data_IF_833722959689
#
_entry.id   IF_833722959689
#
_cell.length_a   1.000
_cell.length_b   1.000
_cell.length_c   1.000
_cell.angle_alpha   90.00
_cell.angle_beta   90.00
_cell.angle_gamma   90.00
#
_symmetry.space_group_name_H-M   'P 1'
#
loop_
_entity.id
_entity.type
_entity.pdbx_description
1 polymer ?
#
# COMPACT_ATOMS: atom_id res chain seq x y z
N UNK A 1 1.70 -54.03 -12.28
CA UNK A 1 2.57 -54.46 -12.74
C UNK A 1 2.06 -56.08 -13.12
N UNK A 2 3.06 -55.97 -14.23
CA UNK A 2 2.85 -57.15 -15.19
C UNK A 2 3.89 -58.49 -14.39
N UNK A 3 3.86 -59.61 -14.45
CA UNK A 3 4.91 -60.21 -13.47
C UNK A 3 5.30 -61.55 -14.41
N UNK A 4 6.48 -61.32 -14.81
CA UNK A 4 6.76 -63.09 -15.78
C UNK A 4 7.17 -63.66 -15.23
N UNK A 5 7.15 -64.50 -15.01
CA UNK A 5 7.63 -66.07 -14.06
C UNK A 5 8.40 -67.21 -15.23
N UNK A 6 9.72 -67.39 -14.94
CA UNK A 6 9.82 -68.57 -16.22
C UNK A 6 10.12 -69.80 -15.04
N UNK A 7 9.02 -70.94 -15.53
CA UNK A 7 9.49 -72.05 -14.64
C UNK A 7 9.65 -73.14 -15.83
N UNK A 8 10.28 -73.96 -14.88
CA UNK A 8 11.18 -75.34 -15.90
C UNK A 8 9.76 -76.17 -16.08
N UNK A 9 9.63 -76.79 -17.51
CA UNK A 9 8.29 -77.35 -17.81
C UNK A 9 8.48 -78.85 -17.19
N UNK A 10 9.37 -78.89 -16.79
CA UNK A 10 9.11 -80.65 -15.17
C UNK A 10 7.87 -80.28 -14.34
N UNK A 11 7.94 -78.75 -14.07
CA UNK A 11 6.76 -78.27 -12.92
C UNK A 11 5.36 -77.89 -13.66
N UNK A 12 4.97 -78.30 -14.91
CA UNK A 12 3.89 -78.54 -15.21
C UNK A 12 3.93 -79.53 -15.97
N UNK A 13 3.90 -81.13 -16.29
CA UNK A 13 3.66 -82.34 -16.76
C UNK A 13 2.39 -82.17 -17.52
N UNK A 14 1.64 -81.12 -17.47
CA UNK A 14 0.13 -81.26 -18.09
C UNK A 14 -0.34 -80.35 -18.93
N UNK A 15 0.47 -79.48 -18.94
CA UNK A 15 0.34 -78.55 -20.04
C UNK A 15 0.41 -79.10 -21.55
N UNK A 16 -0.77 -78.96 -22.33
CA UNK A 16 -0.92 -78.94 -23.41
C UNK A 16 -0.72 -77.99 -24.59
N UNK A 17 -0.25 -76.77 -23.74
CA UNK A 17 0.11 -75.60 -24.31
C UNK A 17 1.67 -75.09 -24.43
N UNK A 18 2.30 -76.02 -25.42
CA UNK A 18 3.97 -76.26 -24.85
C UNK A 18 4.40 -75.92 -26.30
N UNK A 19 5.28 -74.59 -26.50
CA UNK A 19 5.88 -74.23 -27.54
C UNK A 19 7.23 -74.70 -27.58
N UNK A 20 7.70 -75.85 -28.58
CA UNK A 20 8.98 -76.08 -28.58
C UNK A 20 10.11 -75.35 -28.83
N UNK A 21 9.88 -74.40 -28.52
CA UNK A 21 11.35 -73.37 -28.51
C UNK A 21 11.95 -72.76 -27.39
N UNK A 22 13.18 -72.75 -26.94
CA UNK A 22 13.70 -72.24 -26.20
C UNK A 22 13.62 -70.42 -25.96
N UNK A 23 12.21 -69.80 -25.26
CA UNK A 23 12.06 -68.28 -25.49
C UNK A 23 12.68 -67.69 -24.41
N UNK A 24 13.68 -68.37 -23.63
CA UNK A 24 14.08 -68.32 -22.39
C UNK A 24 15.43 -66.59 -23.19
N UNK A 25 16.07 -66.91 -24.23
CA UNK A 25 16.81 -65.81 -23.78
C UNK A 25 15.53 -64.86 -24.44
N UNK A 26 15.13 -64.81 -25.73
CA UNK A 26 14.16 -63.58 -26.27
C UNK A 26 13.38 -63.15 -24.91
N UNK A 27 12.81 -63.30 -24.16
CA UNK A 27 12.22 -62.92 -22.84
C UNK A 27 12.80 -62.16 -22.45
N UNK A 28 14.51 -62.81 -21.65
CA UNK A 28 15.71 -62.29 -21.01
C UNK A 28 15.87 -60.87 -21.48
N UNK A 29 16.04 -60.86 -23.16
CA UNK A 29 16.48 -59.91 -23.82
C UNK A 29 15.19 -58.82 -23.67
N UNK A 30 14.13 -58.85 -24.07
CA UNK A 30 12.59 -58.01 -23.80
C UNK A 30 12.80 -57.79 -22.77
N UNK A 31 13.12 -58.11 -21.30
CA UNK A 31 12.92 -57.58 -19.97
C UNK A 31 13.86 -56.69 -19.75
N UNK A 32 15.54 -56.95 -20.13
CA UNK A 32 16.19 -55.98 -19.70
C UNK A 32 16.18 -54.65 -21.01
N UNK A 33 15.81 -55.28 -21.96
CA UNK A 33 15.26 -53.92 -23.33
C UNK A 33 14.14 -52.85 -22.14
N UNK A 34 12.95 -53.73 -21.92
CA UNK A 34 12.18 -52.96 -21.07
C UNK A 34 12.78 -52.30 -19.81
N UNK A 35 13.57 -52.82 -19.29
CA UNK A 35 14.00 -52.20 -18.03
C UNK A 35 14.65 -51.19 -18.16
N UNK A 36 15.15 -51.55 -19.47
CA UNK A 36 16.60 -49.93 -19.55
C UNK A 36 16.06 -49.13 -20.03
N UNK A 37 14.74 -49.18 -20.91
CA UNK A 37 13.75 -48.18 -21.42
C UNK A 37 12.83 -47.26 -20.41
N UNK A 38 12.56 -48.37 -19.28
CA UNK A 38 11.86 -47.88 -18.24
C UNK A 38 13.00 -46.66 -17.28
N UNK A 39 14.30 -47.18 -17.15
CA UNK A 39 15.34 -46.07 -16.40
C UNK A 39 15.66 -44.82 -17.21
N UNK A 40 15.39 -45.23 -18.42
CA UNK A 40 15.57 -43.31 -19.44
C UNK A 40 14.66 -43.25 -19.19
N UNK A 41 13.59 -43.59 -19.09
CA UNK A 41 12.44 -42.92 -19.20
C UNK A 41 12.13 -42.37 -17.70
N UNK A 42 12.37 -42.81 -16.59
CA UNK A 42 12.38 -42.25 -15.47
C UNK A 42 13.40 -41.03 -14.78
N UNK A 43 14.88 -41.80 -15.41
CA UNK A 43 15.74 -40.16 -15.54
C UNK A 43 15.67 -38.88 -16.17
N UNK A 44 15.39 -39.19 -17.27
CA UNK A 44 14.82 -38.04 -18.24
C UNK A 44 13.38 -37.20 -17.36
N UNK A 45 12.88 -37.94 -16.85
CA UNK A 45 11.68 -37.22 -16.01
C UNK A 45 12.03 -36.54 -14.90
N UNK A 46 12.71 -37.28 -14.10
CA UNK A 46 13.55 -36.43 -13.11
C UNK A 46 14.54 -35.23 -13.30
N UNK A 47 14.92 -35.19 -14.89
CA UNK A 47 15.52 -34.12 -14.77
C UNK A 47 14.41 -33.14 -15.47
N UNK A 48 13.62 -33.06 -15.88
CA UNK A 48 12.61 -32.53 -16.03
C UNK A 48 11.51 -32.02 -15.18
N UNK A 49 11.68 -32.77 -14.24
CA UNK A 49 11.03 -32.39 -13.64
C UNK A 49 11.61 -30.86 -12.31
N UNK A 50 12.79 -31.61 -11.96
CA UNK A 50 13.82 -30.76 -11.47
C UNK A 50 14.35 -29.49 -11.78
N UNK A 51 14.25 -29.35 -14.13
CA UNK A 51 14.32 -28.19 -14.02
C UNK A 51 13.73 -26.85 -14.24
N UNK A 52 11.91 -27.69 -14.62
CA UNK A 52 11.02 -26.93 -14.30
C UNK A 52 10.40 -26.37 -12.55
N UNK A 53 10.75 -27.00 -11.54
CA UNK A 53 10.94 -26.68 -10.50
C UNK A 53 12.02 -25.55 -9.99
N UNK A 54 13.18 -25.55 -10.53
CA UNK A 54 14.37 -24.73 -10.51
C UNK A 54 14.16 -23.13 -11.46
N UNK A 55 13.63 -23.94 -12.69
CA UNK A 55 13.01 -22.45 -13.65
C UNK A 55 11.68 -22.28 -13.04
N UNK A 56 10.77 -22.25 -12.14
CA UNK A 56 10.00 -21.89 -11.45
C UNK A 56 10.35 -20.87 -10.00
N UNK A 57 11.37 -21.57 -9.41
CA UNK A 57 12.30 -20.81 -8.32
C UNK A 57 12.73 -19.55 -8.34
N UNK A 58 13.52 -19.55 -9.97
CA UNK A 58 13.69 -18.56 -10.35
C UNK A 58 12.81 -17.56 -10.48
N UNK A 59 11.93 -17.67 -11.69
CA UNK A 59 11.21 -16.78 -11.68
C UNK A 59 10.08 -16.21 -10.77
N UNK A 60 9.93 -16.97 -9.35
CA UNK A 60 9.32 -16.65 -8.54
C UNK A 60 10.21 -15.08 -7.63
N UNK A 61 11.48 -15.53 -8.04
CA UNK A 61 12.60 -14.65 -7.39
C UNK A 61 12.72 -13.46 -7.62
N UNK A 62 12.55 -13.33 -9.10
CA UNK A 62 13.40 -12.36 -9.83
C UNK A 62 11.94 -11.13 -10.09
N UNK A 63 10.74 -11.22 -9.82
CA UNK A 63 9.43 -10.63 -9.43
C UNK A 63 9.61 -9.98 -8.01
N UNK A 64 9.42 -10.39 -7.20
CA UNK A 64 9.86 -9.24 -5.99
C UNK A 64 11.56 -8.54 -5.98
N UNK A 65 12.77 -9.21 -6.43
CA UNK A 65 13.93 -8.23 -6.82
C UNK A 65 13.86 -7.37 -7.58
N UNK A 66 13.23 -7.65 -8.78
CA UNK A 66 12.44 -6.43 -9.66
C UNK A 66 11.70 -4.99 -9.11
N UNK A 67 10.77 -5.40 -7.97
CA UNK A 67 9.82 -4.61 -6.87
C UNK A 67 10.58 -3.77 -6.09
N UNK A 68 11.84 -4.84 -5.63
CA UNK A 68 12.73 -4.08 -4.66
C UNK A 68 13.94 -3.27 -5.15
N UNK A 69 14.17 -3.09 -6.52
CA UNK A 69 15.13 -2.58 -7.27
C UNK A 69 14.11 -1.02 -7.48
N UNK A 70 13.02 -1.22 -7.99
CA UNK A 70 11.71 -0.06 -8.21
C UNK A 70 11.89 0.44 -7.14
N UNK A 71 11.33 -0.12 -5.69
CA UNK A 71 11.02 1.02 -4.07
C UNK A 71 12.15 1.55 -4.64
N UNK A 72 13.85 1.13 -4.53
CA UNK A 72 15.13 1.85 -3.78
C UNK A 72 15.12 2.57 -4.91
N UNK A 73 15.14 2.62 -6.06
CA UNK A 73 14.98 3.83 -6.87
C UNK A 73 13.73 5.10 -6.84
N UNK A 74 12.85 4.65 -6.90
CA UNK A 74 11.56 5.48 -6.07
C UNK A 74 12.30 5.77 -5.12
N UNK A 75 12.52 5.53 -3.80
CA UNK A 75 12.93 6.18 -2.21
C UNK A 75 14.15 6.91 -3.12
N UNK A 76 15.05 6.71 -3.77
CA UNK A 76 16.23 7.96 -3.87
C UNK A 76 15.59 8.98 -4.44
N UNK A 77 14.88 9.25 -5.68
CA UNK A 77 13.88 9.75 -6.33
C UNK A 77 12.89 10.85 -5.23
N UNK A 78 12.25 10.27 -4.67
CA UNK A 78 11.22 10.85 -3.54
C UNK A 78 12.45 11.72 -2.37
N UNK A 79 13.53 11.11 -2.00
CA UNK A 79 14.30 11.51 -0.79
C UNK A 79 15.99 11.80 -1.51
N UNK A 80 15.92 12.62 -2.69
CA UNK A 80 17.48 12.42 -3.60
C UNK A 80 18.48 13.12 -2.54
N UNK A 81 18.27 13.74 -1.15
CA UNK A 81 19.17 14.26 0.01
C UNK A 81 18.34 14.18 1.47
N UNK A 82 18.29 13.33 2.04
CA UNK A 82 18.26 13.35 3.36
C UNK A 82 18.35 14.64 4.26
N UNK A 83 17.39 15.64 4.42
CA UNK A 83 18.22 16.63 4.90
C UNK A 83 18.45 16.29 6.38
N UNK A 84 19.23 16.60 6.86
CA UNK A 84 19.85 16.37 8.52
C UNK A 84 19.55 17.91 9.02
N UNK A 85 18.54 17.90 9.83
CA UNK A 85 17.96 18.84 10.65
C UNK A 85 18.85 18.74 11.61
N UNK A 86 19.05 20.12 11.75
CA UNK A 86 19.98 20.30 13.37
C UNK A 86 19.18 20.05 14.72
N UNK A 87 19.45 19.47 15.76
CA UNK A 87 18.81 19.14 16.88
C UNK A 87 17.57 20.21 17.26
N UNK A 88 17.82 21.13 16.90
CA UNK A 88 17.22 22.29 17.24
C UNK A 88 17.00 23.32 16.24
N UNK A 89 15.66 23.37 14.90
CA UNK A 89 15.53 24.42 14.23
C UNK A 89 14.11 25.41 14.74
N UNK A 90 14.72 26.36 14.74
CA UNK A 90 14.00 27.47 15.44
C UNK A 90 13.09 28.40 13.58
N UNK A 91 13.67 27.87 12.53
CA UNK A 91 13.05 28.10 11.55
C UNK A 91 11.78 27.48 10.89
N UNK A 92 11.17 27.67 9.95
CA UNK A 92 10.12 27.58 9.68
C UNK A 92 10.68 26.60 8.44
N UNK A 93 10.20 25.06 8.31
CA UNK A 93 10.59 24.19 7.77
C UNK A 93 10.31 24.30 5.98
N UNK A 94 8.91 25.52 6.14
CA UNK A 94 8.91 25.49 4.53
C UNK A 94 7.64 26.70 4.92
N UNK A 95 7.61 27.30 3.46
CA UNK A 95 6.05 28.43 3.08
C UNK A 95 5.10 28.02 3.15
N UNK A 96 5.41 26.52 3.10
CA UNK A 96 3.84 25.71 2.69
C UNK A 96 2.73 25.75 4.52
N UNK A 97 1.37 26.40 3.80
CA UNK A 97 0.85 26.37 5.17
C UNK A 97 0.52 25.34 6.27
N UNK A 98 0.30 25.55 7.63
CA UNK A 98 0.44 24.56 8.42
C UNK A 98 -0.72 23.15 7.88
N UNK A 99 -2.01 23.92 7.97
CA UNK A 99 -2.50 22.89 7.71
C UNK A 99 -2.78 22.09 6.55
N UNK A 100 -1.81 22.88 5.25
CA UNK A 100 -1.70 21.75 4.12
C UNK A 100 -0.66 20.96 4.38
N UNK A 101 0.09 21.00 5.26
CA UNK A 101 1.04 20.21 5.49
C UNK A 101 0.52 19.11 6.38
N UNK A 102 -0.39 19.36 7.16
CA UNK A 102 -0.79 17.96 7.94
C UNK A 102 -1.30 17.39 7.10
N UNK A 103 -2.25 18.26 6.54
CA UNK A 103 -3.29 17.24 5.70
C UNK A 103 -2.37 16.42 4.55
N UNK A 104 -1.12 16.80 3.96
CA UNK A 104 0.02 15.99 3.41
C UNK A 104 0.69 14.93 3.81
N UNK A 105 0.90 14.84 5.24
CA UNK A 105 2.18 14.30 5.61
C UNK A 105 1.70 13.38 6.85
N UNK A 106 0.78 13.72 7.42
CA UNK A 106 0.63 13.30 8.73
C UNK A 106 -0.77 12.65 9.51
N UNK A 107 -1.64 12.46 8.08
CA UNK A 107 -3.36 12.15 8.39
C UNK A 107 -3.49 11.15 6.98
N UNK A 108 -3.95 9.94 7.29
CA UNK A 108 -4.70 8.95 6.59
C UNK A 108 -5.88 9.27 6.02
N UNK A 109 -6.44 9.82 6.68
CA UNK A 109 -7.66 10.81 6.18
C UNK A 109 -7.59 11.94 5.09
N UNK A 110 -6.05 13.01 5.53
CA UNK A 110 -6.17 13.94 4.54
C UNK A 110 -7.06 15.16 5.57
N UNK A 111 -7.30 14.96 6.27
CA UNK A 111 -8.70 15.89 7.25
C UNK A 111 -7.99 16.94 8.32
N UNK A 112 -7.49 18.39 7.74
CA UNK A 112 -6.92 19.18 9.34
C UNK A 112 -7.82 18.29 10.63
N UNK A 113 -7.37 19.39 11.93
CA UNK A 113 -8.16 19.32 13.01
C UNK A 113 -7.99 20.44 13.61
N UNK A 114 -8.94 20.35 14.69
CA UNK A 114 -8.87 21.84 15.40
C UNK A 114 -7.42 22.76 15.82
N UNK A 115 -6.34 21.65 15.66
CA UNK A 115 -5.17 22.13 16.04
C UNK A 115 -4.67 22.58 14.50
N UNK A 116 -4.89 22.21 13.30
CA UNK A 116 -4.43 22.76 12.30
C UNK A 116 -4.86 24.09 11.89
N UNK A 117 -6.28 24.77 12.84
CA UNK A 117 -6.94 25.58 12.44
C UNK A 117 -6.28 26.56 13.60
N UNK A 118 -6.13 26.29 14.70
CA UNK A 118 -5.64 27.36 15.35
C UNK A 118 -4.17 27.53 14.86
N UNK A 119 -3.33 26.94 14.36
CA UNK A 119 -2.08 26.81 13.94
C UNK A 119 -1.79 27.89 12.46
N UNK A 120 -3.49 27.83 11.91
CA UNK A 120 -3.82 28.66 10.72
C UNK A 120 -3.72 30.14 10.93
N UNK A 121 -4.26 30.21 12.12
CA UNK A 121 -4.97 31.31 12.87
C UNK A 121 -3.68 31.82 13.49
N UNK A 122 -2.28 31.45 14.14
CA UNK A 122 -1.15 31.96 13.96
C UNK A 122 -0.26 32.00 12.87
N UNK A 123 -0.44 31.22 12.11
CA UNK A 123 0.10 31.73 10.65
C UNK A 123 -0.41 33.07 9.97
N UNK A 124 -1.75 32.87 9.88
CA UNK A 124 -2.15 34.45 9.51
C UNK A 124 -1.53 35.42 10.17
N UNK A 125 -1.93 35.59 11.45
CA UNK A 125 -1.06 36.55 12.52
C UNK A 125 0.48 36.83 11.82
N UNK A 126 1.17 35.45 11.65
CA UNK A 126 2.71 36.49 11.55
C UNK A 126 2.57 36.42 9.85
N UNK A 127 1.86 36.44 9.29
CA UNK A 127 1.59 36.90 7.41
C UNK A 127 0.98 38.27 7.87
N UNK A 128 0.83 38.94 8.92
CA UNK A 128 0.01 40.39 9.32
C UNK A 128 -1.14 40.54 8.72
N UNK A 129 -1.80 39.33 8.47
CA UNK A 129 -3.62 39.74 8.17
C UNK A 129 -4.43 39.44 9.68
N UNK A 130 -3.78 39.05 10.45
CA UNK A 130 -4.26 38.72 11.99
C UNK A 130 -3.20 39.84 13.16
N UNK A 131 -4.36 40.38 14.05
CA UNK A 131 -3.49 40.44 14.95
C UNK A 131 -4.15 39.62 16.75
N UNK A 132 -3.67 39.37 17.38
CA UNK A 132 -3.81 38.27 18.37
C UNK A 132 -3.77 38.99 20.10
N UNK A 133 -4.63 39.54 20.72
CA UNK A 133 -4.40 39.92 21.85
C UNK A 133 -5.11 39.22 23.04
N UNK A 134 -4.43 38.94 24.43
CA UNK A 134 -4.97 38.57 25.14
C UNK A 134 -5.97 39.76 25.93
N UNK A 135 -7.01 39.42 26.14
CA UNK A 135 -7.90 40.18 26.69
C UNK A 135 -7.88 39.61 28.05
N UNK A 136 -7.75 40.37 29.15
CA UNK A 136 -7.97 39.63 30.67
C UNK A 136 -9.58 40.49 31.22
N UNK A 137 -10.18 39.69 31.29
CA UNK A 137 -11.83 40.00 31.80
C UNK A 137 -12.24 39.83 32.92
N UNK A 138 -12.20 40.81 33.46
CA UNK A 138 -12.70 40.97 34.55
C UNK A 138 -14.19 40.76 34.88
N UNK A 139 -14.74 39.57 35.40
CA UNK A 139 -16.17 39.57 36.00
C UNK A 139 -16.06 40.47 37.50
N UNK A 140 -17.17 41.20 37.21
CA UNK A 140 -17.97 42.10 37.90
C UNK A 140 -18.76 41.39 38.93
N UNK A 141 -18.34 40.33 39.95
CA UNK A 141 -18.96 39.58 41.13
C UNK A 141 -18.14 39.35 41.73
N UNK A 142 -19.34 38.77 43.41
CA UNK A 142 -18.53 38.66 44.69
C UNK A 142 -17.55 37.58 44.34
N UNK A 143 -17.15 36.62 43.61
CA UNK A 143 -16.76 35.72 43.10
C UNK A 143 -15.86 36.11 41.54
N UNK A 144 -15.26 36.49 41.64
CA UNK A 144 -14.34 37.34 40.57
C UNK A 144 -13.51 36.10 40.04
N UNK A 145 -14.08 35.16 39.54
CA UNK A 145 -12.45 34.73 38.40
C UNK A 145 -12.18 35.49 37.23
N UNK A 146 -11.41 35.72 37.17
CA UNK A 146 -10.60 36.28 35.89
C UNK A 146 -10.45 35.68 35.12
N UNK A 147 -11.15 35.56 33.69
CA UNK A 147 -11.10 34.41 32.61
C UNK A 147 -10.35 35.59 31.36
N UNK A 148 -9.15 34.34 31.19
CA UNK A 148 -8.55 35.69 30.35
C UNK A 148 -9.54 34.90 28.48
N UNK A 149 -9.52 36.07 27.71
CA UNK A 149 -9.84 35.36 26.48
C UNK A 149 -8.79 35.98 25.20
N UNK A 150 -8.69 35.50 24.35
CA UNK A 150 -8.18 35.91 23.27
C UNK A 150 -9.11 36.99 22.32
N UNK A 151 -8.80 38.01 21.82
CA UNK A 151 -8.81 38.81 21.48
C UNK A 151 -8.70 38.78 19.45
N UNK A 152 -9.37 38.92 18.79
CA UNK A 152 -8.28 38.20 16.92
C UNK A 152 -9.19 39.69 16.25
N UNK A 153 -8.01 40.47 15.57
CA UNK A 153 -8.61 41.45 15.21
C UNK A 153 -8.11 41.27 13.82
N UNK A 154 -8.88 41.86 12.77
CA UNK A 154 -8.59 41.66 11.79
C UNK A 154 -7.65 42.86 10.96
N UNK A 155 -6.45 42.83 10.59
CA UNK A 155 -5.65 44.03 10.02
C UNK A 155 -5.69 44.40 8.61
N UNK A 156 -6.30 43.41 7.95
CA UNK A 156 -6.03 43.55 6.46
C UNK A 156 -6.68 42.54 5.60
N UNK A 157 -6.75 43.02 4.58
CA UNK A 157 -7.66 42.04 3.31
C UNK A 157 -6.55 41.44 2.02
N UNK A 158 -5.60 42.20 2.54
CA UNK A 158 -4.76 41.89 1.19
C UNK A 158 -3.00 42.40 1.66
N UNK A 159 -2.19 41.31 1.32
CA UNK A 159 -0.57 41.53 2.02
C UNK A 159 -0.11 40.90 0.83
N UNK A 160 0.96 41.98 0.14
CA UNK A 160 1.64 41.28 -1.31
C UNK A 160 2.53 40.39 -1.37
N UNK A 161 3.19 40.38 -0.11
CA UNK A 161 3.91 38.92 -0.44
C UNK A 161 3.13 37.91 -0.14
N UNK A 162 2.17 37.84 0.97
CA UNK A 162 1.64 36.71 1.10
C UNK A 162 -0.45 36.64 0.83
N UNK A 163 -0.03 36.17 -0.65
CA UNK A 163 -1.78 35.82 -0.90
C UNK A 163 -2.66 35.01 -0.45
N UNK A 164 -3.52 35.33 0.04
CA UNK A 164 -4.46 34.60 0.88
C UNK A 164 -4.71 32.93 -0.01
N UNK A 165 -4.93 32.20 0.62
CA UNK A 165 -5.36 30.94 -0.02
C UNK A 165 -6.86 30.68 0.39
N UNK A 166 -6.85 29.31 -0.87
CA UNK A 166 -8.49 29.37 -0.18
C UNK A 166 -8.75 28.48 0.88
N UNK A 167 -8.04 27.96 1.62
CA UNK A 167 -8.23 27.17 3.31
C UNK A 167 -8.07 28.56 4.58
N UNK A 168 -7.33 29.42 4.36
CA UNK A 168 -7.05 30.70 4.91
C UNK A 168 -8.07 31.61 4.85
N UNK A 169 -8.44 31.87 3.89
CA UNK A 169 -10.03 32.73 3.28
C UNK A 169 -11.30 32.08 4.50
N UNK A 170 -10.90 30.60 4.15
CA UNK A 170 -12.30 30.23 4.81
C UNK A 170 -11.91 30.13 6.43
N UNK A 171 -10.76 30.44 6.94
CA UNK A 171 -10.90 30.42 8.43
C UNK A 171 -11.27 31.97 8.79
N UNK A 172 -10.59 33.56 7.57
CA UNK A 172 -10.97 34.48 8.46
C UNK A 172 -12.52 34.39 7.95
N UNK A 173 -13.41 33.52 6.72
CA UNK A 173 -14.62 33.61 6.85
C UNK A 173 -15.87 32.80 8.33
N UNK A 174 -14.69 32.30 8.46
CA UNK A 174 -15.03 31.65 10.37
C UNK A 174 -14.71 32.40 11.46
N UNK A 175 -13.75 33.20 11.37
CA UNK A 175 -13.73 34.09 12.85
C UNK A 175 -14.60 35.41 12.63
N UNK A 176 -14.54 35.54 11.29
CA UNK A 176 -15.13 37.38 11.41
C UNK A 176 -16.43 37.18 10.04
N UNK A 177 -17.34 36.93 11.01
CA UNK A 177 -18.45 36.83 10.55
C UNK A 177 -19.61 38.00 10.44
N UNK A 178 -19.82 38.04 8.95
CA UNK A 178 -20.68 39.82 8.53
C UNK A 178 -20.08 40.91 8.81
N UNK A 179 -18.82 40.81 8.07
CA UNK A 179 -17.81 41.67 7.95
C UNK A 179 -17.43 42.46 9.04
N UNK A 180 -17.24 41.74 10.51
CA UNK A 180 -16.57 42.40 11.63
C UNK A 180 -14.90 42.19 11.60
N UNK A 181 -14.79 43.18 12.11
CA UNK A 181 -12.77 43.22 11.66
C UNK A 181 -12.35 43.13 13.18
N UNK A 182 -13.35 42.70 14.25
CA UNK A 182 -12.66 42.04 15.50
C UNK A 182 -13.92 41.25 16.29
N UNK A 183 -12.66 40.13 16.70
CA UNK A 183 -14.15 39.17 17.62
C UNK A 183 -13.06 38.45 18.79
N UNK A 184 -14.37 38.22 20.24
CA UNK A 184 -13.43 37.71 20.81
C UNK A 184 -13.81 36.25 20.77
N UNK A 185 -13.05 35.00 21.18
CA UNK A 185 -13.07 33.53 21.31
C UNK A 185 -14.29 33.52 22.05
N UNK A 186 -14.31 34.13 22.76
CA UNK A 186 -15.78 33.96 24.18
C UNK A 186 -16.96 34.57 23.48
N UNK A 187 -17.26 35.19 22.52
CA UNK A 187 -18.28 36.08 22.21
C UNK A 187 -18.80 35.49 21.07
N UNK A 188 -17.74 34.81 20.07
CA UNK A 188 -17.65 33.59 18.96
C UNK A 188 -18.57 32.46 20.04
N UNK A 189 -18.07 31.50 20.37
CA UNK A 189 -18.34 30.39 21.68
C UNK A 189 -20.07 31.03 21.96
N UNK A 190 -20.11 31.88 22.47
CA UNK A 190 -21.52 32.56 23.30
C UNK A 190 -22.82 32.32 22.12
N UNK A 191 -22.49 33.37 21.01
CA UNK A 191 -23.36 33.28 19.90
C UNK A 191 -23.65 31.51 19.30
N UNK A 192 -22.07 31.38 19.14
CA UNK A 192 -22.69 30.04 18.58
C UNK A 192 -23.11 28.89 19.24
N UNK A 193 -23.51 28.72 20.54
CA UNK A 193 -24.76 28.59 21.92
C UNK A 193 -25.52 28.90 21.48
N UNK A 194 -26.05 30.26 21.47
CA UNK A 194 -27.53 30.99 21.68
C UNK A 194 -28.02 30.80 20.18
N UNK A 195 -27.37 30.71 19.25
CA UNK A 195 -28.02 30.95 17.44
C UNK A 195 -27.59 29.66 16.95
N UNK A 196 -28.58 28.91 17.08
CA UNK A 196 -28.21 27.45 16.05
C UNK A 196 -27.70 28.15 14.69
N UNK A 197 -28.51 28.90 14.22
CA UNK A 197 -28.26 29.35 12.52
C UNK A 197 -27.17 30.03 12.48
N UNK A 198 -26.70 30.43 13.50
CA UNK A 198 -24.80 31.40 13.37
C UNK A 198 -23.93 30.25 13.15
N UNK A 199 -24.46 29.11 14.41
CA UNK A 199 -23.46 27.72 14.69
C UNK A 199 -23.07 26.61 13.21
N UNK A 200 -24.49 27.03 12.74
CA UNK A 200 -24.24 26.52 11.03
C UNK A 200 -23.64 26.74 10.34
N UNK A 201 -23.68 27.97 9.92
CA UNK A 201 -22.76 29.11 9.19
C UNK A 201 -21.19 28.75 9.34
N UNK A 202 -20.81 28.96 10.74
CA UNK A 202 -19.28 28.72 11.48
C UNK A 202 -18.94 27.20 11.04
N UNK A 203 -19.44 26.23 11.40
CA UNK A 203 -19.84 24.97 10.86
C UNK A 203 -19.17 24.88 9.79
N UNK A 204 -20.23 25.31 8.78
CA UNK A 204 -19.84 25.07 7.34
C UNK A 204 -18.73 25.71 6.75
N UNK A 205 -18.02 27.18 7.33
CA UNK A 205 -16.76 27.77 7.20
C UNK A 205 -15.87 26.83 7.65
N UNK A 206 -15.86 26.10 8.84
CA UNK A 206 -15.05 25.12 8.90
C UNK A 206 -14.58 23.63 8.44
N UNK A 207 -16.33 23.27 8.10
CA UNK A 207 -15.94 22.18 6.76
C UNK A 207 -15.25 22.47 5.76
N UNK A 208 -14.88 23.69 4.76
CA UNK A 208 -14.87 24.38 3.95
C UNK A 208 -13.43 24.42 4.01
N UNK A 209 -12.85 25.02 5.22
CA UNK A 209 -11.88 25.19 5.63
C UNK A 209 -10.57 23.26 5.80
N UNK A 210 -11.33 22.95 6.16
CA UNK A 210 -10.93 21.33 6.22
C UNK A 210 -10.73 20.96 4.53
N UNK A 211 -11.89 20.77 3.64
CA UNK A 211 -12.02 20.61 2.08
C UNK A 211 -10.68 21.30 1.48
N UNK A 212 -10.48 22.66 1.66
CA UNK A 212 -10.02 23.29 0.88
C UNK A 212 -8.14 23.17 0.98
N UNK A 213 -7.95 22.75 2.41
CA UNK A 213 -6.93 22.20 3.14
C UNK A 213 -6.49 20.85 2.53
N UNK A 214 -7.22 20.02 2.32
CA UNK A 214 -7.34 18.58 2.45
C UNK A 214 -6.95 18.46 0.83
N UNK A 215 -7.32 19.47 -0.27
CA UNK A 215 -6.93 19.39 -1.64
C UNK A 215 -5.59 19.76 -1.55
N UNK A 216 -5.32 21.35 -1.72
CA UNK A 216 -4.09 21.50 -1.24
C UNK A 216 -3.33 21.19 -0.83
N UNK A 217 -3.28 19.75 0.46
CA UNK A 217 -2.51 18.84 0.66
C UNK A 217 -2.31 17.77 -0.11
N UNK A 218 -3.50 17.33 -0.97
CA UNK A 218 -3.72 15.90 -1.37
C UNK A 218 -2.98 16.30 -3.00
N UNK A 219 -2.42 17.75 -3.55
CA UNK A 219 -2.09 18.51 -4.89
C UNK A 219 -0.44 18.36 -4.85
N UNK A 220 -0.30 18.62 -3.52
CA UNK A 220 1.45 18.67 -3.03
C UNK A 220 1.61 17.37 -3.16
N UNK A 221 1.39 15.89 -2.69
CA UNK A 221 1.78 15.33 -2.87
C UNK A 221 1.30 14.39 -3.78
N UNK A 222 0.79 14.52 -4.75
CA UNK A 222 -0.14 13.70 -5.73
C UNK A 222 0.80 13.10 -7.01
N UNK A 223 1.97 13.39 -7.23
CA UNK A 223 3.17 12.67 -7.85
C UNK A 223 3.74 11.67 -7.46
N UNK A 224 4.03 12.21 -6.00
CA UNK A 224 4.63 10.95 -5.03
C UNK A 224 3.66 9.67 -4.65
N UNK A 225 2.39 10.11 -4.49
CA UNK A 225 1.34 9.11 -3.94
C UNK A 225 0.78 8.51 -5.02
N UNK A 226 0.84 8.96 -6.70
CA UNK A 226 0.28 8.07 -7.42
C UNK A 226 1.40 7.20 -8.02
N UNK A 227 2.71 7.35 -8.08
CA UNK A 227 4.27 6.42 -7.98
C UNK A 227 3.59 5.72 -7.11
N UNK A 228 3.73 5.76 -5.73
CA UNK A 228 3.44 5.02 -4.95
C UNK A 228 2.47 3.86 -4.68
N UNK A 229 0.76 4.24 -5.32
CA UNK A 229 0.04 3.61 -5.76
C UNK A 229 0.26 2.66 -6.54
N UNK A 230 1.01 3.04 -8.01
CA UNK A 230 1.39 2.22 -9.00
C UNK A 230 2.38 1.61 -8.07
N UNK A 231 3.03 1.51 -7.77
CA UNK A 231 3.70 0.36 -6.83
C UNK A 231 3.41 -0.58 -6.03
N UNK A 232 2.39 -0.10 -5.31
CA UNK A 232 0.83 -1.17 -4.18
C UNK A 232 0.63 -2.14 -5.29
N UNK A 233 0.12 -1.68 -6.01
CA UNK A 233 -0.94 -2.27 -6.98
C UNK A 233 -0.06 -3.56 -7.99
N UNK A 234 1.41 -3.13 -8.57
CA UNK A 234 2.09 -4.07 -8.68
C UNK A 234 2.46 -5.03 -8.01
N UNK A 235 3.02 -4.41 -6.56
CA UNK A 235 3.28 -5.60 -5.55
C UNK A 235 2.37 -6.27 -5.05
N UNK A 236 0.89 -6.04 -5.09
CA UNK A 236 -0.06 -6.66 -5.00
C UNK A 236 -0.39 -8.10 -6.36
N UNK A 237 -0.33 -7.38 -7.44
CA UNK A 237 -0.68 -8.06 -8.79
C UNK A 237 0.74 -9.17 -8.77
N UNK A 238 2.42 -8.95 -7.87
CA UNK A 238 3.16 -9.75 -8.26
C UNK A 238 2.71 -10.90 -6.82
N UNK A 239 2.23 -10.63 -5.91
CA UNK A 239 1.90 -11.50 -5.18
C UNK A 239 1.03 -12.42 -5.45
N UNK A 240 0.11 -11.96 -5.72
CA UNK A 240 -1.12 -12.68 -6.31
C UNK A 240 -0.52 -13.71 -7.34
N UNK A 241 0.64 -13.31 -8.63
CA UNK A 241 0.68 -13.98 -9.44
C UNK A 241 1.57 -15.57 -8.54
N UNK A 242 2.66 -14.95 -8.10
CA UNK A 242 3.33 -15.47 -7.01
C UNK A 242 2.67 -16.77 -6.60
N UNK A 243 1.61 -16.70 -5.63
CA UNK A 243 0.69 -17.48 -5.04
C UNK A 243 0.06 -18.47 -6.31
N UNK A 244 -0.22 -17.99 -7.43
CA UNK A 244 -0.98 -19.03 -8.34
C UNK A 244 -0.06 -19.42 -9.12
N UNK A 245 1.67 -19.18 -9.01
CA UNK A 245 2.20 -19.76 -9.91
C UNK A 245 3.15 -20.97 -8.60
N UNK A 246 2.90 -20.92 -7.57
CA UNK A 246 3.26 -21.82 -6.94
C UNK A 246 2.39 -22.85 -6.21
N UNK A 247 0.72 -22.65 -6.37
CA UNK A 247 0.07 -23.20 -6.63
C UNK A 247 0.13 -23.96 -7.81
N UNK A 248 0.32 -24.16 -8.87
CA UNK A 248 0.44 -24.54 -9.77
C UNK A 248 1.61 -25.81 -9.68
N UNK A 249 2.50 -25.19 -9.50
CA UNK A 249 3.80 -26.09 -9.35
C UNK A 249 3.83 -27.23 -8.07
N UNK A 250 2.95 -26.88 -7.02
CA UNK A 250 2.57 -27.76 -6.10
C UNK A 250 1.29 -29.10 -6.74
N UNK A 251 0.86 -28.42 -7.73
CA UNK A 251 -0.32 -29.63 -8.17
C UNK A 251 -0.09 -29.77 -8.99
N UNK A 252 1.17 -29.85 -10.23
CA UNK A 252 1.85 -30.58 -11.06
C UNK A 252 2.75 -31.31 -10.52
N UNK A 253 3.50 -31.34 -9.15
CA UNK A 253 4.07 -32.36 -8.12
C UNK A 253 3.31 -33.12 -8.05
N UNK A 254 2.30 -32.59 -7.45
CA UNK A 254 0.76 -33.89 -6.85
C UNK A 254 0.44 -34.72 -8.01
N UNK A 255 0.06 -33.87 -9.03
CA UNK A 255 -0.05 -34.99 -10.84
C UNK A 255 0.63 -36.02 -10.83
N UNK A 256 2.39 -35.35 -10.93
CA UNK A 256 2.98 -36.25 -11.26
C UNK A 256 3.42 -37.62 -10.36
N UNK A 257 3.38 -37.64 -9.00
CA UNK A 257 3.91 -38.49 -8.02
C UNK A 257 1.92 -39.40 -8.17
N UNK A 258 1.07 -39.23 -7.62
CA UNK A 258 0.00 -39.87 -7.48
C UNK A 258 -1.12 -40.47 -8.90
N UNK A 259 -0.91 -39.40 -10.23
CA UNK A 259 -1.00 -40.55 -11.29
C UNK A 259 -0.13 -40.34 -12.57
N UNK A 260 0.11 -41.74 -12.57
CA UNK A 260 0.87 -42.59 -13.53
C UNK A 260 0.65 -42.31 -15.00
N UNK A 261 -0.76 -42.71 -15.13
CA UNK A 261 -1.67 -42.24 -15.97
C UNK A 261 -1.39 -40.92 -16.86
N UNK A 262 -1.15 -39.84 -16.08
CA UNK A 262 -1.03 -38.45 -16.82
C UNK A 262 0.39 -38.59 -17.23
N UNK A 263 1.23 -39.28 -16.82
CA UNK A 263 2.48 -39.32 -17.28
C UNK A 263 2.72 -39.22 -18.96
N UNK A 264 1.79 -40.35 -19.02
CA UNK A 264 1.50 -40.50 -20.79
C UNK A 264 1.18 -39.61 -21.36
N UNK A 265 0.25 -38.63 -21.08
CA UNK A 265 -1.01 -37.85 -21.69
C UNK A 265 -0.07 -36.97 -21.61
N UNK A 266 0.95 -36.30 -20.76
CA UNK A 266 1.72 -34.69 -21.33
C UNK A 266 2.76 -35.28 -21.95
N UNK A 267 2.94 -35.71 -22.60
CA UNK A 267 4.01 -36.05 -24.02
C UNK A 267 3.37 -36.18 -25.07
N UNK A 268 2.33 -36.35 -25.12
CA UNK A 268 1.29 -36.36 -26.55
C UNK A 268 0.96 -34.37 -26.03
N UNK A 269 1.19 -34.09 -25.58
CA UNK A 269 0.74 -32.66 -25.88
C UNK A 269 2.27 -31.54 -25.77
N UNK A 270 3.25 -31.98 -25.60
CA UNK A 270 4.46 -31.43 -25.77
C UNK A 270 5.41 -31.73 -27.25
N UNK A 271 4.81 -33.00 -27.89
CA UNK A 271 5.38 -33.28 -29.08
C UNK A 271 4.61 -32.37 -30.55
#
# INVERSE_FOLDING_TARGET
VEVHTIFPTSLTPHNTNVVNQNMKAEIESKEAAQAEADRKAYESQKYTTSAVQWGAMILMSLLPFHLWRKYFKLRRELNPNPVQLPIHNYNLPSHTAPAVVTSAVFRSSGEPNPDDFSATVADLARKGYLELEEERRENRGIFSNSSMTARVTKLTDEVADYPLQGHERAVLTFLFPDDETSVTLEDLEKRMKKNRHFAKKRLAAYENFQSRASIAGSQLVESARDKNNSLRFQAIGAIILNVILGGAALFAGYMATNHPFLQQVGWIALG
#
